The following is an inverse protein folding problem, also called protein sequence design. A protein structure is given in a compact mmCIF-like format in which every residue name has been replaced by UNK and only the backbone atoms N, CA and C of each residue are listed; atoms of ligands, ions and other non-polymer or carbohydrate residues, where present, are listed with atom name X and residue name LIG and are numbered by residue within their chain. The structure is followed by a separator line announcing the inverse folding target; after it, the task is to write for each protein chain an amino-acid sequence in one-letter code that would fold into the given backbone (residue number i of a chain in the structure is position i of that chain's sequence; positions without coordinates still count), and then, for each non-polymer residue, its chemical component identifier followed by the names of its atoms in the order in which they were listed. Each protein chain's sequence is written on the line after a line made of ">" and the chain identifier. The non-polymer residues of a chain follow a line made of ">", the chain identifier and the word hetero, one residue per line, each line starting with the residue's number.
data_IF_581644587685
#
_entry.id   IF_581644587685
#
_cell.length_a   1.000
_cell.length_b   1.000
_cell.length_c   1.000
_cell.angle_alpha   90.00
_cell.angle_beta   90.00
_cell.angle_gamma   90.00
#
_symmetry.space_group_name_H-M   'P 1'
#
loop_
_entity.id
_entity.type
_entity.pdbx_description
1 polymer ?
#
# COMPACT_ATOMS: atom_id res chain seq x y z
N UNK A 1 36.11 29.08 -11.49
CA UNK A 1 35.64 27.63 -11.42
C UNK A 1 34.17 27.96 -12.57
N UNK A 2 33.76 27.69 -13.59
CA UNK A 2 32.67 28.21 -13.95
C UNK A 2 31.68 27.12 -13.54
N UNK A 3 30.67 27.78 -12.93
CA UNK A 3 28.76 27.34 -12.74
C UNK A 3 28.85 26.81 -14.07
N UNK A 4 28.60 25.73 -14.42
CA UNK A 4 27.60 25.37 -15.87
C UNK A 4 26.55 25.39 -15.36
N UNK A 5 25.68 26.62 -15.97
CA UNK A 5 24.33 26.60 -16.12
C UNK A 5 23.62 25.36 -16.50
N UNK A 6 23.39 23.97 -16.31
CA UNK A 6 22.78 23.19 -16.81
C UNK A 6 21.27 23.68 -17.44
N UNK A 7 21.30 23.87 -18.85
CA UNK A 7 20.06 24.43 -19.32
C UNK A 7 18.90 23.04 -19.12
N UNK A 8 17.67 23.03 -18.81
CA UNK A 8 16.77 22.31 -18.52
C UNK A 8 16.67 21.28 -19.33
N UNK A 9 16.71 20.01 -19.33
CA UNK A 9 16.30 19.35 -20.24
C UNK A 9 14.94 19.77 -21.02
N UNK A 10 14.83 19.77 -22.72
CA UNK A 10 13.69 19.86 -22.86
C UNK A 10 13.48 21.29 -23.42
N UNK A 11 14.14 21.75 -23.18
CA UNK A 11 13.73 23.53 -23.45
C UNK A 11 13.14 23.87 -24.63
N UNK A 12 13.24 22.80 -25.75
CA UNK A 12 13.15 23.13 -27.11
C UNK A 12 11.35 22.72 -27.16
N UNK A 13 10.88 21.83 -26.23
CA UNK A 13 9.78 20.88 -25.99
C UNK A 13 8.74 21.66 -25.09
N UNK A 14 9.09 23.02 -24.56
CA UNK A 14 8.15 23.94 -23.23
C UNK A 14 6.93 24.05 -24.17
N UNK A 15 7.23 24.00 -25.26
CA UNK A 15 5.73 25.02 -26.50
C UNK A 15 4.93 24.06 -27.38
N UNK A 16 5.61 22.54 -27.12
CA UNK A 16 4.99 21.52 -27.97
C UNK A 16 3.54 20.71 -27.32
N UNK A 17 2.28 21.29 -27.93
CA UNK A 17 0.97 20.75 -27.43
C UNK A 17 1.16 18.92 -27.36
N UNK A 18 2.18 18.24 -28.34
CA UNK A 18 2.37 16.63 -28.16
C UNK A 18 3.64 16.57 -28.51
N UNK A 19 3.70 15.49 -27.30
CA UNK A 19 5.28 14.42 -26.95
C UNK A 19 5.24 13.41 -28.10
N UNK A 20 5.99 13.02 -28.48
CA UNK A 20 6.30 12.15 -29.31
C UNK A 20 7.21 10.86 -29.69
N UNK A 21 7.10 10.05 -29.77
CA UNK A 21 8.07 9.07 -29.28
C UNK A 21 9.73 8.94 -29.67
N UNK A 22 10.05 10.28 -30.92
CA UNK A 22 10.80 10.87 -30.44
C UNK A 22 11.91 11.55 -29.50
N UNK A 23 11.02 12.44 -28.92
CA UNK A 23 10.82 13.54 -28.01
C UNK A 23 11.46 12.58 -26.69
N UNK A 24 10.76 11.69 -26.86
CA UNK A 24 10.91 10.62 -25.55
C UNK A 24 12.61 10.11 -25.36
N UNK A 25 12.86 10.21 -26.74
CA UNK A 25 14.45 9.23 -26.80
C UNK A 25 15.22 10.14 -26.91
N UNK A 26 14.96 11.55 -27.24
CA UNK A 26 15.80 12.45 -26.93
C UNK A 26 16.09 13.11 -25.35
N UNK A 27 14.68 13.08 -24.85
CA UNK A 27 14.87 13.49 -23.19
C UNK A 27 15.26 12.15 -22.45
N UNK A 28 15.27 10.99 -22.58
CA UNK A 28 16.07 9.58 -22.18
C UNK A 28 17.64 9.64 -22.39
N UNK A 29 18.04 10.54 -23.47
CA UNK A 29 19.65 10.73 -23.73
C UNK A 29 19.77 11.94 -22.97
N UNK A 30 19.28 13.09 -22.57
CA UNK A 30 19.48 14.35 -22.17
C UNK A 30 19.58 14.02 -20.67
N UNK A 31 18.04 13.41 -20.05
CA UNK A 31 17.91 13.23 -18.33
C UNK A 31 18.92 12.69 -18.06
N UNK A 32 19.24 11.22 -18.64
CA UNK A 32 20.19 10.36 -18.26
C UNK A 32 22.20 10.37 -18.59
N UNK A 33 22.19 11.81 -19.14
CA UNK A 33 23.30 11.98 -19.89
C UNK A 33 24.34 11.23 -18.65
N UNK A 34 24.14 12.37 -17.69
CA UNK A 34 25.17 11.83 -16.58
C UNK A 34 24.92 10.98 -15.49
N UNK A 35 24.03 10.26 -15.58
CA UNK A 35 23.66 8.94 -14.89
C UNK A 35 22.86 9.24 -13.68
N UNK A 36 22.45 10.53 -13.53
CA UNK A 36 21.73 11.10 -12.15
C UNK A 36 20.50 12.13 -12.71
N UNK A 37 19.43 11.71 -12.76
CA UNK A 37 18.15 12.53 -12.61
C UNK A 37 17.98 13.71 -11.76
N UNK A 38 18.73 15.00 -11.73
CA UNK A 38 18.58 16.45 -10.96
C UNK A 38 16.91 16.36 -10.46
N UNK A 39 17.01 17.20 -9.56
CA UNK A 39 15.23 17.77 -9.33
C UNK A 39 15.15 18.59 -9.86
N UNK A 40 15.91 19.70 -10.92
CA UNK A 40 15.39 20.49 -11.98
C UNK A 40 14.74 19.58 -12.67
N UNK A 41 15.33 18.28 -13.59
CA UNK A 41 14.85 17.92 -14.49
C UNK A 41 13.97 16.90 -14.07
N UNK A 42 13.46 16.71 -13.07
CA UNK A 42 12.59 15.56 -12.75
C UNK A 42 11.35 17.36 -12.84
N UNK A 43 11.43 18.30 -12.27
CA UNK A 43 10.23 19.30 -12.48
C UNK A 43 10.34 19.88 -13.91
N UNK A 44 11.36 19.70 -14.77
CA UNK A 44 11.17 19.69 -16.48
C UNK A 44 10.05 18.78 -17.12
N UNK A 45 10.21 17.51 -16.32
CA UNK A 45 9.43 16.47 -16.51
C UNK A 45 7.91 16.65 -15.87
N UNK A 46 7.56 17.04 -15.03
CA UNK A 46 6.29 17.11 -14.25
C UNK A 46 5.54 18.54 -15.28
N UNK A 47 6.47 19.78 -15.82
CA UNK A 47 5.92 20.20 -16.42
C UNK A 47 5.55 20.14 -18.11
N UNK A 48 6.27 19.27 -18.24
CA UNK A 48 6.08 18.59 -19.66
C UNK A 48 4.57 17.60 -19.79
N UNK A 49 4.73 16.85 -18.59
CA UNK A 49 3.62 16.14 -18.72
C UNK A 49 2.55 17.00 -18.34
N UNK A 50 2.23 18.28 -17.48
CA UNK A 50 1.04 18.93 -17.57
C UNK A 50 0.62 19.58 -18.52
N UNK A 51 1.23 19.86 -19.44
CA UNK A 51 1.17 21.12 -20.70
C UNK A 51 1.01 20.31 -22.02
N UNK A 52 1.07 18.60 -21.97
CA UNK A 52 1.26 18.27 -23.33
C UNK A 52 -0.01 17.33 -23.17
N UNK A 53 -1.15 18.08 -24.28
CA UNK A 53 -2.54 16.98 -24.16
C UNK A 53 -2.18 15.39 -24.91
N UNK A 54 -0.74 15.83 -25.91
CA UNK A 54 -0.92 13.94 -26.73
C UNK A 54 0.12 14.01 -25.98
N UNK A 55 -0.25 12.38 -25.52
CA UNK A 55 1.27 12.18 -25.67
C UNK A 55 1.84 10.42 -25.98
N UNK A 56 2.81 10.17 -26.63
CA UNK A 56 3.15 9.05 -26.95
C UNK A 56 3.20 7.99 -26.46
N UNK A 57 3.03 7.04 -26.12
CA UNK A 57 2.95 5.34 -25.47
C UNK A 57 3.66 5.25 -24.40
N UNK A 58 5.04 5.95 -24.83
CA UNK A 58 6.21 5.82 -24.05
C UNK A 58 6.48 6.72 -23.01
N UNK A 59 5.86 7.73 -23.38
CA UNK A 59 5.71 8.83 -21.69
C UNK A 59 5.46 8.70 -20.76
N UNK A 60 4.98 7.77 -20.46
CA UNK A 60 4.23 7.41 -19.30
C UNK A 60 5.95 6.37 -18.27
N UNK A 61 6.21 5.92 -18.92
CA UNK A 61 7.18 4.80 -19.04
C UNK A 61 8.20 5.21 -18.44
N UNK A 62 9.04 6.28 -19.47
CA UNK A 62 9.76 7.18 -18.90
C UNK A 62 9.68 8.30 -17.89
N UNK A 63 8.65 8.64 -18.19
CA UNK A 63 8.26 9.43 -17.24
C UNK A 63 8.38 9.40 -15.62
N UNK A 64 8.03 8.44 -15.21
CA UNK A 64 7.88 7.52 -14.30
C UNK A 64 9.10 6.78 -13.47
N UNK A 65 9.79 6.30 -14.63
CA UNK A 65 11.16 5.44 -14.75
C UNK A 65 12.32 7.21 -13.89
N UNK A 66 12.24 7.55 -14.58
CA UNK A 66 12.79 9.00 -14.66
C UNK A 66 13.06 9.41 -13.81
N UNK A 67 11.48 9.93 -12.86
CA UNK A 67 11.31 10.85 -11.67
C UNK A 67 11.54 9.68 -10.23
N UNK A 68 11.02 8.62 -10.54
CA UNK A 68 11.27 7.44 -9.90
C UNK A 68 13.02 7.54 -9.03
N UNK A 69 13.52 7.66 -10.33
CA UNK A 69 15.26 7.22 -10.01
C UNK A 69 15.74 8.72 -9.51
N UNK A 70 15.53 9.72 -9.33
CA UNK A 70 15.63 11.05 -8.77
C UNK A 70 15.24 10.91 -7.06
N UNK A 71 13.83 10.18 -6.87
CA UNK A 71 13.26 10.37 -5.50
C UNK A 71 14.09 9.18 -4.87
N UNK A 72 14.35 8.03 -5.43
CA UNK A 72 14.58 6.40 -4.51
C UNK A 72 16.31 6.08 -4.61
N UNK A 73 17.14 7.23 -5.93
CA UNK A 73 18.34 6.76 -5.86
C UNK A 73 19.34 7.35 -5.23
N UNK A 74 18.80 8.99 -5.20
CA UNK A 74 19.81 10.26 -5.01
C UNK A 74 19.81 10.27 -3.53
N UNK A 75 19.10 9.91 -2.69
CA UNK A 75 18.95 10.27 -1.36
C UNK A 75 19.88 9.04 -0.38
N UNK A 76 21.07 9.41 0.21
CA UNK A 76 21.40 8.17 0.99
C UNK A 76 21.08 7.84 2.20
N UNK A 77 20.50 6.87 2.57
CA UNK A 77 21.05 5.52 1.92
C UNK A 77 19.97 5.08 0.66
N UNK A 78 20.42 4.89 -0.46
CA UNK A 78 20.24 4.55 -1.93
C UNK A 78 18.48 3.74 -1.79
N UNK A 79 18.12 3.96 -2.38
CA UNK A 79 16.78 2.76 -2.32
C UNK A 79 15.36 3.45 -0.85
N UNK A 80 15.63 4.21 -0.39
CA UNK A 80 15.48 4.48 1.05
C UNK A 80 14.22 6.61 0.34
N UNK A 81 13.46 6.88 0.86
CA UNK A 81 12.49 7.90 0.41
C UNK A 81 13.05 8.70 1.64
N UNK A 82 12.84 10.19 1.44
CA UNK A 82 12.93 10.96 2.46
C UNK A 82 11.96 11.79 3.01
N UNK A 83 11.89 12.33 4.18
CA UNK A 83 10.49 12.99 4.59
C UNK A 83 10.38 14.43 3.41
N UNK A 84 11.76 14.97 2.84
CA UNK A 84 11.59 16.07 2.25
C UNK A 84 11.15 15.63 0.49
N UNK A 85 11.57 14.36 0.11
CA UNK A 85 11.24 13.91 -1.17
C UNK A 85 9.91 13.39 -1.08
N UNK A 86 9.39 12.60 -0.26
CA UNK A 86 7.93 12.61 0.21
C UNK A 86 7.05 13.52 0.40
N UNK A 87 7.16 14.92 1.11
CA UNK A 87 6.58 15.96 0.95
C UNK A 87 6.44 16.75 -0.58
N UNK A 88 7.85 16.73 -1.43
CA UNK A 88 7.92 17.44 -2.30
C UNK A 88 7.39 16.80 -3.52
N UNK A 89 7.01 15.42 -3.40
CA UNK A 89 6.44 14.43 -4.58
C UNK A 89 5.19 14.68 -4.47
N UNK A 90 4.25 14.88 -2.79
CA UNK A 90 3.09 15.00 -2.49
C UNK A 90 2.31 16.12 -3.27
N UNK A 91 3.14 17.23 -2.53
CA UNK A 91 2.95 18.72 -3.42
C UNK A 91 2.86 18.70 -4.90
N UNK A 92 3.55 18.07 -5.60
CA UNK A 92 3.68 18.04 -7.09
C UNK A 92 2.85 17.49 -7.87
N UNK A 93 2.27 16.54 -7.10
CA UNK A 93 0.92 15.31 -7.64
C UNK A 93 -0.06 15.81 -7.32
N UNK A 94 -0.14 16.44 -5.80
CA UNK A 94 -1.87 17.20 -5.23
C UNK A 94 -2.40 18.06 -5.94
N UNK A 95 -3.34 18.37 -6.28
CA UNK A 95 -4.29 19.95 -6.44
C UNK A 95 -5.21 19.42 -5.87
N UNK A 96 -5.79 19.96 -4.36
CA UNK A 96 -6.39 20.32 -3.95
C UNK A 96 -6.64 18.82 -3.41
N UNK A 97 -5.71 17.85 -3.04
CA UNK A 97 -5.60 17.12 -2.33
C UNK A 97 -5.97 15.89 -2.87
N UNK A 98 -5.87 15.86 -4.34
CA UNK A 98 -5.87 15.10 -5.18
C UNK A 98 -5.27 14.70 -6.19
N UNK A 99 -4.56 13.27 -6.50
CA UNK A 99 -4.09 13.40 -8.02
C UNK A 99 -4.47 13.68 -8.96
N UNK A 100 -3.65 13.93 -10.45
CA UNK A 100 -4.68 14.79 -11.17
C UNK A 100 -4.93 13.95 -12.30
N UNK A 101 -3.55 12.76 -12.95
CA UNK A 101 -3.75 12.06 -13.78
C UNK A 101 -3.22 10.31 -13.65
N UNK A 102 -3.44 9.73 -14.49
CA UNK A 102 -3.07 8.11 -13.81
C UNK A 102 -1.70 7.72 -14.23
N UNK A 103 -0.33 9.03 -14.91
CA UNK A 103 0.94 8.78 -15.01
C UNK A 103 0.67 9.30 -13.50
N UNK A 104 1.12 10.33 -13.02
CA UNK A 104 1.40 10.46 -11.52
C UNK A 104 0.98 9.71 -10.43
N UNK A 105 -0.30 8.54 -10.85
CA UNK A 105 -1.05 7.73 -9.48
C UNK A 105 -0.47 6.98 -9.87
N UNK A 106 0.38 6.40 -11.24
CA UNK A 106 1.61 5.39 -11.45
C UNK A 106 2.78 5.64 -10.68
N UNK A 107 2.80 6.79 -10.95
CA UNK A 107 4.61 7.51 -10.47
C UNK A 107 4.42 7.11 -9.36
N UNK A 108 3.21 7.73 -8.36
CA UNK A 108 3.31 7.43 -6.48
C UNK A 108 3.47 6.05 -6.34
N UNK A 109 2.71 5.15 -7.17
CA UNK A 109 2.46 3.90 -6.58
C UNK A 109 3.81 2.99 -7.07
N UNK A 110 4.62 3.73 -8.18
CA UNK A 110 5.94 2.61 -8.41
C UNK A 110 6.97 3.33 -7.79
N UNK A 111 6.94 4.22 -7.38
CA UNK A 111 8.39 5.50 -5.96
C UNK A 111 7.95 4.13 -4.79
N UNK A 112 6.81 3.91 -4.42
CA UNK A 112 6.22 2.78 -3.99
C UNK A 112 6.57 1.82 -3.56
N UNK A 113 6.94 1.08 -4.70
CA UNK A 113 7.10 -0.03 -5.17
C UNK A 113 8.42 -0.55 -5.06
N UNK A 114 8.83 0.67 -5.50
CA UNK A 114 10.83 0.27 -5.82
C UNK A 114 11.45 1.38 -4.60
N UNK A 115 11.01 1.71 -3.68
CA UNK A 115 11.68 1.90 -2.74
C UNK A 115 11.70 1.02 -1.16
N UNK A 116 13.14 0.74 -0.91
CA UNK A 116 13.59 0.19 0.17
C UNK A 116 12.84 0.54 1.15
N UNK A 117 12.58 2.16 1.64
CA UNK A 117 11.69 2.79 3.09
C UNK A 117 10.85 3.79 2.30
N UNK A 118 9.99 4.11 2.76
CA UNK A 118 9.27 5.60 2.61
C UNK A 118 8.62 5.82 3.91
N UNK A 119 7.87 6.99 3.98
CA UNK A 119 7.33 7.68 5.27
C UNK A 119 6.09 6.59 4.88
N UNK A 120 5.50 6.47 6.02
CA UNK A 120 3.95 6.20 6.24
C UNK A 120 2.97 7.07 5.78
N UNK A 121 3.62 8.62 5.89
CA UNK A 121 2.34 9.71 4.98
C UNK A 121 1.97 9.56 3.46
N UNK A 122 3.05 8.91 3.00
CA UNK A 122 3.23 8.85 1.53
C UNK A 122 2.78 7.44 1.03
N UNK A 123 2.57 6.57 2.07
CA UNK A 123 1.77 5.46 1.24
C UNK A 123 0.16 5.51 1.78
N UNK A 124 -0.13 6.53 2.91
CA UNK A 124 -1.26 6.85 3.85
C UNK A 124 -1.95 7.70 2.87
N UNK A 125 -0.97 8.59 1.76
CA UNK A 125 -1.67 9.74 0.43
C UNK A 125 -1.99 9.04 -0.34
N UNK A 126 -1.70 7.72 -0.88
CA UNK A 126 -1.43 7.18 -1.72
C UNK A 126 -3.25 6.35 -1.62
N UNK A 127 -3.32 5.77 -0.72
CA UNK A 127 -4.54 4.91 0.33
C UNK A 127 -5.83 5.97 -0.30
N UNK A 128 -5.35 6.96 0.42
CA UNK A 128 -6.23 8.19 0.34
C UNK A 128 -6.86 8.62 -0.72
N UNK A 129 -5.89 8.79 -2.16
CA UNK A 129 -6.61 8.48 -3.76
C UNK A 129 -7.30 7.31 -3.83
N UNK A 130 -6.96 6.48 -3.53
CA UNK A 130 -8.36 5.45 -3.63
C UNK A 130 -9.35 5.37 -3.26
N UNK A 131 -9.22 5.91 -1.76
CA UNK A 131 -10.33 6.13 -0.98
C UNK A 131 -11.12 7.06 -1.73
N UNK A 132 -10.59 8.39 -2.34
CA UNK A 132 -11.49 9.54 -3.10
C UNK A 132 -11.83 8.97 -4.24
N UNK A 133 -11.24 7.87 -4.82
CA UNK A 133 -12.20 7.32 -6.04
C UNK A 133 -13.41 6.60 -5.78
N UNK A 134 -13.20 5.38 -4.33
CA UNK A 134 -13.89 4.53 -4.33
C UNK A 134 -15.24 4.98 -3.53
N UNK A 135 -15.31 5.87 -2.69
CA UNK A 135 -16.04 6.85 -1.81
C UNK A 135 -16.85 8.19 -2.65
N UNK A 136 -16.13 8.93 -3.21
CA UNK A 136 -16.33 10.40 -3.74
C UNK A 136 -16.64 9.62 -5.24
N UNK A 137 -16.10 8.85 -5.85
CA UNK A 137 -16.23 9.00 -7.44
C UNK A 137 -15.14 9.89 -8.03
N UNK A 138 -14.10 10.33 -7.45
CA UNK A 138 -12.98 11.48 -7.54
C UNK A 138 -11.55 10.65 -8.14
N UNK A 139 -11.13 11.93 -8.96
CA UNK A 139 -9.98 11.22 -8.98
C UNK A 139 -9.12 10.84 -10.47
N UNK A 140 -8.23 10.07 -10.77
CA UNK A 140 -7.78 9.47 -12.10
C UNK A 140 -8.06 8.63 -12.51
N UNK A 141 -8.29 7.57 -11.58
CA UNK A 141 -8.73 5.92 -11.33
C UNK A 141 -10.45 6.17 -12.35
N UNK A 142 -11.35 7.59 -12.67
CA UNK A 142 -12.58 7.63 -12.98
C UNK A 142 -12.29 7.53 -14.69
N UNK A 143 -10.37 7.77 -15.34
CA UNK A 143 -10.55 8.16 -16.49
C UNK A 143 -10.19 6.94 -17.77
N UNK A 144 -10.98 6.19 -17.16
CA UNK A 144 -10.87 4.83 -18.18
C UNK A 144 -12.40 3.52 -18.13
N UNK A 145 -12.72 3.67 -17.03
CA UNK A 145 -13.75 2.62 -16.57
C UNK A 145 -15.00 3.40 -15.81
N UNK A 146 -16.05 2.75 -15.68
CA UNK A 146 -17.43 3.38 -14.79
C UNK A 146 -16.73 2.87 -13.30
N UNK A 147 -16.32 4.20 -12.51
CA UNK A 147 -16.43 3.84 -11.02
C UNK A 147 -17.95 4.06 -10.61
N UNK A 148 -18.43 3.34 -9.60
CA UNK A 148 -19.32 3.15 -9.22
C UNK A 148 -18.86 3.69 -7.92
N UNK A 149 -19.83 5.16 -7.21
CA UNK A 149 -19.27 5.95 -5.82
C UNK A 149 -19.86 4.65 -4.90
N UNK A 150 -19.28 4.59 -3.61
CA UNK A 150 -19.44 3.38 -3.06
C UNK A 150 -19.71 2.11 -2.91
N UNK A 151 -18.78 1.85 -3.69
CA UNK A 151 -18.26 0.28 -4.38
C UNK A 151 -16.87 0.14 -4.79
N UNK A 152 -16.25 -0.94 -4.03
CA UNK A 152 -15.32 -1.59 -4.41
C UNK A 152 -15.08 -2.26 -5.24
N UNK A 153 -14.52 -2.30 -6.55
CA UNK A 153 -14.28 -3.73 -7.75
C UNK A 153 -13.09 -3.95 -7.39
N UNK A 154 -12.69 -4.73 -8.54
CA UNK A 154 -11.44 -5.77 -8.35
C UNK A 154 -10.24 -4.86 -8.68
N UNK A 155 -10.30 -3.83 -9.47
CA UNK A 155 -9.41 -2.81 -9.87
C UNK A 155 -8.79 -2.19 -8.52
N UNK A 156 -9.68 -1.46 -8.17
CA UNK A 156 -9.44 -0.22 -6.13
C UNK A 156 -8.47 -1.84 -5.64
N UNK A 157 -9.07 -2.78 -5.30
CA UNK A 157 -8.46 -3.81 -4.53
C UNK A 157 -7.25 -4.42 -4.85
N UNK A 158 -7.23 -4.66 -6.65
CA UNK A 158 -5.41 -4.71 -6.82
C UNK A 158 -4.29 -3.45 -6.40
N UNK A 159 -5.19 -1.93 -6.65
CA UNK A 159 -4.60 -1.07 -6.49
C UNK A 159 -3.85 -0.63 -4.92
N UNK A 160 -5.12 -1.57 -4.49
CA UNK A 160 -4.85 -1.18 -2.65
C UNK A 160 -3.89 -2.20 -2.65
N UNK A 161 -3.75 -2.58 -3.16
CA UNK A 161 -2.83 -4.46 -2.93
C UNK A 161 -1.11 -4.02 -2.99
N UNK A 162 -1.48 -3.43 -4.22
CA UNK A 162 -0.14 -2.58 -5.04
C UNK A 162 0.64 -1.83 -3.82
N UNK A 163 -0.41 -1.17 -3.06
CA UNK A 163 0.26 -0.04 -2.27
C UNK A 163 0.38 -0.58 -1.18
N UNK A 164 -0.23 -1.52 -0.48
CA UNK A 164 -0.01 -1.89 0.86
C UNK A 164 1.14 -2.77 0.85
N UNK A 165 1.67 -3.56 -0.55
CA UNK A 165 2.34 -4.62 -0.24
C UNK A 165 3.64 -4.27 -0.82
N UNK A 166 3.74 -2.33 -1.15
CA UNK A 166 4.84 -1.95 -1.67
C UNK A 166 6.30 -1.91 -0.61
N UNK A 167 7.73 -2.24 -0.89
CA UNK A 167 8.53 -2.46 -0.37
C UNK A 167 9.28 -1.43 0.28
N UNK A 168 8.04 -0.36 0.60
CA UNK A 168 8.72 1.24 1.10
C UNK A 168 8.30 1.64 2.23
N UNK A 169 7.49 0.83 3.46
CA UNK A 169 6.87 1.88 4.17
C UNK A 169 7.20 1.47 5.87
N UNK A 170 7.50 2.79 6.61
CA UNK A 170 7.53 2.99 7.98
C UNK A 170 7.34 1.35 8.51
N UNK A 171 6.47 0.50 8.00
CA UNK A 171 6.09 -1.02 8.60
C UNK A 171 6.11 -1.67 7.60
N UNK A 172 7.25 -1.63 7.28
CA UNK A 172 7.84 -2.91 5.87
C UNK A 172 7.49 -4.23 5.92
N UNK A 173 6.40 -4.66 6.95
CA UNK A 173 5.65 -5.89 6.91
C UNK A 173 4.71 -5.45 7.35
N UNK A 174 4.28 -4.74 8.62
CA UNK A 174 3.27 -4.68 9.45
C UNK A 174 2.10 -3.30 8.51
N UNK A 175 0.99 -3.33 8.54
CA UNK A 175 0.29 -2.20 8.15
C UNK A 175 0.38 -1.24 9.38
N UNK A 176 0.41 0.29 9.00
CA UNK A 176 0.51 1.77 9.88
C UNK A 176 -0.92 2.19 10.15
N UNK A 177 -0.98 2.15 11.12
CA UNK A 177 -2.16 2.83 11.89
C UNK A 177 -2.91 4.00 11.00
N UNK A 178 -2.20 5.05 10.11
CA UNK A 178 -2.61 5.60 9.25
C UNK A 178 -3.28 5.09 8.08
N UNK A 179 -2.51 3.86 7.78
CA UNK A 179 -3.07 3.12 6.45
C UNK A 179 -4.21 2.18 6.84
N UNK A 180 -4.77 1.94 7.93
CA UNK A 180 -5.54 1.16 8.44
C UNK A 180 -6.63 1.92 9.00
N UNK A 181 -6.41 3.64 9.26
CA UNK A 181 -7.46 4.19 9.09
C UNK A 181 -8.04 4.47 7.88
N UNK A 182 -7.29 4.81 6.99
CA UNK A 182 -8.44 4.50 5.54
C UNK A 182 -8.94 3.30 5.05
N UNK A 183 -8.40 2.05 5.08
CA UNK A 183 -9.30 1.19 5.22
C UNK A 183 -10.93 0.68 5.97
N UNK A 184 -10.86 1.45 6.98
CA UNK A 184 -11.83 1.40 8.15
C UNK A 184 -13.11 2.43 7.39
N UNK A 185 -12.11 3.13 6.64
CA UNK A 185 -12.92 4.77 6.10
C UNK A 185 -13.39 4.15 4.82
N UNK A 186 -12.59 3.21 4.07
CA UNK A 186 -13.64 2.56 2.45
C UNK A 186 -14.62 1.68 3.22
N UNK A 187 -14.40 0.76 4.00
CA UNK A 187 -15.05 0.10 4.49
C UNK A 187 -16.18 0.04 5.34
N UNK A 188 -16.40 1.34 5.96
CA UNK A 188 -17.43 1.90 6.58
C UNK A 188 -18.61 2.48 5.61
N UNK A 189 -18.06 3.20 4.29
CA UNK A 189 -18.45 4.10 3.42
C UNK A 189 -19.25 3.28 2.77
N UNK A 190 -18.70 1.83 1.97
CA UNK A 190 -18.90 0.94 1.23
C UNK A 190 -19.42 -0.44 2.08
N UNK A 191 -19.87 -0.32 3.29
CA UNK A 191 -20.28 -1.58 4.34
C UNK A 191 -21.70 -2.29 3.87
N UNK A 192 -22.74 -1.36 3.10
CA UNK A 192 -23.90 -1.40 2.32
C UNK A 192 -23.87 -2.21 1.02
N UNK A 193 -22.85 -2.07 0.07
CA UNK A 193 -22.83 -2.26 -1.15
C UNK A 193 -22.35 -3.97 -1.43
N UNK A 194 -22.27 -4.49 -2.88
CA UNK A 194 -21.77 -5.44 -3.13
C UNK A 194 -20.41 -5.54 -3.45
N UNK A 195 -19.85 -5.21 -2.84
CA UNK A 195 -18.17 -5.34 -2.86
C UNK A 195 -17.68 -6.65 -3.89
N UNK A 196 -16.36 -6.68 -4.16
CA UNK A 196 -15.45 -7.62 -4.85
C UNK A 196 -15.24 -8.28 -3.69
N UNK A 197 -15.55 -9.62 -3.80
CA UNK A 197 -15.11 -10.40 -2.18
C UNK A 197 -13.93 -9.78 -1.90
N UNK A 198 -12.85 -10.02 -3.41
CA UNK A 198 -10.85 -9.42 -2.86
C UNK A 198 -10.93 -8.19 -1.49
N UNK A 199 -12.34 -7.76 -1.49
CA UNK A 199 -11.86 -6.55 -0.81
C UNK A 199 -11.86 -6.88 0.82
N UNK A 200 -12.94 -8.10 0.81
CA UNK A 200 -13.52 -8.63 2.11
C UNK A 200 -12.21 -9.35 2.64
N UNK A 201 -11.65 -10.16 1.76
CA UNK A 201 -9.77 -10.38 2.39
C UNK A 201 -8.85 -10.09 2.32
N UNK A 202 -8.56 -8.56 1.40
CA UNK A 202 -7.93 -7.54 1.78
C UNK A 202 -7.97 -6.65 2.94
N UNK A 203 -9.30 -6.39 3.06
CA UNK A 203 -9.61 -5.61 4.39
C UNK A 203 -8.90 -6.54 5.97
N UNK A 204 -9.61 -7.55 5.91
CA UNK A 204 -9.35 -8.55 6.87
C UNK A 204 -7.83 -8.72 7.39
N UNK A 205 -7.42 -9.43 6.28
CA UNK A 205 -5.48 -9.85 6.26
C UNK A 205 -4.84 -8.73 6.65
N UNK A 206 -5.04 -7.66 5.95
CA UNK A 206 -4.45 -6.03 6.32
C UNK A 206 -4.59 -5.47 8.00
N UNK A 207 -6.21 -5.97 8.23
CA UNK A 207 -6.07 -5.32 9.72
C UNK A 207 -5.61 -6.21 10.67
N UNK A 208 -5.88 -7.68 10.36
CA UNK A 208 -5.39 -9.09 11.09
C UNK A 208 -3.68 -8.69 11.35
N UNK A 209 -3.16 -8.38 10.64
CA UNK A 209 -1.81 -7.91 10.23
C UNK A 209 -1.65 -6.75 10.98
N UNK A 210 -2.14 -6.04 10.87
CA UNK A 210 -2.23 -4.56 11.90
C UNK A 210 -1.85 -4.62 13.60
N UNK A 211 -3.26 -5.51 14.03
CA UNK A 211 -3.40 -5.70 15.65
C UNK A 211 -2.71 -7.00 15.82
N UNK A 212 -2.56 -7.53 15.10
CA UNK A 212 -1.80 -9.10 15.65
C UNK A 212 -0.27 -9.33 15.34
N UNK A 213 0.11 -8.38 14.66
CA UNK A 213 1.88 -7.86 14.85
C UNK A 213 2.08 -6.68 15.41
N UNK A 214 1.65 -6.07 16.07
CA UNK A 214 1.56 -5.54 17.71
C UNK A 214 1.11 -6.33 18.57
N UNK A 215 0.78 -7.58 18.79
CA UNK A 215 0.36 -8.44 19.32
C UNK A 215 1.82 -9.71 19.09
N UNK A 216 2.72 -9.31 19.95
CA UNK A 216 4.14 -9.89 20.28
C UNK A 216 4.00 -11.19 19.72
N UNK A 217 3.51 -11.33 18.32
CA UNK A 217 3.44 -12.51 17.85
C UNK A 217 5.00 -13.84 17.67
N UNK A 218 5.17 -14.64 17.91
CA UNK A 218 6.25 -15.63 18.25
C UNK A 218 5.83 -16.57 16.89
N UNK A 219 6.50 -16.77 16.56
CA UNK A 219 6.11 -17.92 15.11
C UNK A 219 5.76 -19.36 15.48
N UNK A 220 5.04 -19.47 15.73
CA UNK A 220 4.44 -20.95 16.34
C UNK A 220 5.19 -22.18 15.90
N UNK A 221 5.94 -23.05 16.64
CA UNK A 221 7.00 -24.65 16.00
C UNK A 221 5.67 -25.24 15.81
N UNK A 222 7.37 -26.01 14.76
CA UNK A 222 6.14 -26.83 13.54
C UNK A 222 5.36 -27.82 14.10
N UNK A 223 5.36 -28.40 15.30
CA UNK A 223 4.16 -29.19 16.23
C UNK A 223 2.73 -28.78 16.62
N UNK A 224 2.84 -27.22 16.28
CA UNK A 224 2.04 -26.39 17.15
C UNK A 224 0.82 -26.01 15.93
N UNK A 225 1.81 -25.60 14.23
CA UNK A 225 1.20 -25.62 13.68
C UNK A 225 0.11 -26.74 13.15
N UNK A 226 1.26 -27.75 13.08
CA UNK A 226 0.41 -28.98 12.42
C UNK A 226 -0.94 -29.69 13.38
N UNK A 227 -0.88 -29.46 14.80
CA UNK A 227 -1.45 -29.24 15.91
C UNK A 227 -3.16 -28.13 15.18
N UNK A 228 -3.13 -27.20 14.89
CA UNK A 228 -3.78 -26.77 14.53
C UNK A 228 -4.60 -26.76 13.34
N UNK A 229 -3.65 -27.72 12.04
CA UNK A 229 -4.14 -28.05 10.79
C UNK A 229 -5.76 -29.33 11.46
N UNK A 230 -5.58 -29.65 12.36
CA UNK A 230 -5.90 -30.96 12.67
C UNK A 230 -7.06 -30.78 13.17
N UNK A 231 -7.49 -29.46 13.55
CA UNK A 231 -8.57 -28.49 14.50
C UNK A 231 -9.27 -27.95 13.74
N UNK A 232 -8.90 -27.43 12.50
CA UNK A 232 -10.30 -26.66 11.80
C UNK A 232 -10.91 -27.66 10.63
N UNK A 233 -10.53 -28.93 10.85
CA UNK A 233 -10.91 -30.10 9.61
C UNK A 233 -12.47 -30.30 10.48
N UNK A 234 -12.76 -30.08 11.25
CA UNK A 234 -14.17 -29.94 12.45
C UNK A 234 -15.04 -28.81 12.08
N UNK A 235 -14.62 -27.44 12.28
CA UNK A 235 -15.22 -26.28 12.04
C UNK A 235 -16.39 -25.92 10.67
N UNK A 236 -16.32 -26.78 10.28
CA UNK A 236 -16.80 -26.52 8.24
C UNK A 236 -18.00 -26.44 8.18
N UNK A 237 -18.84 -25.62 9.18
CA UNK A 237 -20.42 -25.46 9.11
C UNK A 237 -20.88 -23.72 8.82
N UNK A 238 -20.02 -23.20 9.31
CA UNK A 238 -20.27 -21.69 9.13
C UNK A 238 -19.66 -20.81 8.52
N UNK A 239 -18.65 -20.88 7.86
CA UNK A 239 -17.49 -20.27 7.69
C UNK A 239 -17.01 -20.55 6.34
N UNK A 240 -17.21 -20.25 5.16
CA UNK A 240 -16.43 -20.93 3.84
C UNK A 240 -15.60 -21.32 3.28
N UNK A 241 -15.17 -22.53 2.96
CA UNK A 241 -14.08 -22.95 2.28
C UNK A 241 -12.46 -22.26 2.24
N UNK A 242 -12.55 -20.87 2.04
CA UNK A 242 -11.87 -19.65 2.01
C UNK A 242 -11.04 -19.70 3.71
N UNK A 243 -11.71 -19.77 4.27
CA UNK A 243 -11.09 -19.57 5.96
C UNK A 243 -10.38 -20.95 6.32
N UNK A 244 -10.83 -22.16 5.75
CA UNK A 244 -10.05 -23.12 5.90
C UNK A 244 -8.85 -23.28 6.09
N UNK A 245 -7.85 -22.65 4.71
CA UNK A 245 -6.85 -22.53 4.23
C UNK A 245 -6.08 -21.77 4.86
N UNK A 246 -6.64 -20.47 5.20
CA UNK A 246 -5.22 -19.98 5.93
C UNK A 246 -5.66 -20.14 7.68
N UNK A 247 -6.17 -20.66 8.34
CA UNK A 247 -5.95 -21.26 9.41
C UNK A 247 -5.50 -22.72 9.59
N UNK A 248 -5.45 -23.24 8.82
CA UNK A 248 -4.73 -24.67 8.25
C UNK A 248 -3.41 -24.33 8.11
N UNK A 249 -2.62 -23.92 7.69
CA UNK A 249 -1.17 -23.15 7.45
C UNK A 249 -0.74 -22.22 9.09
N UNK A 250 -1.68 -21.81 9.98
CA UNK A 250 -1.45 -20.34 10.73
C UNK A 250 -1.29 -19.53 9.64
N UNK A 251 -0.58 -18.51 10.91
CA UNK A 251 -0.69 -17.14 10.04
C UNK A 251 0.66 -17.14 9.39
N UNK A 252 1.66 -18.43 9.36
CA UNK A 252 2.72 -18.75 8.46
C UNK A 252 2.14 -18.30 7.01
N UNK A 253 1.16 -19.19 6.96
CA UNK A 253 0.21 -19.03 5.92
C UNK A 253 -0.10 -18.11 5.03
N UNK A 254 -0.24 -17.04 6.34
CA UNK A 254 -0.91 -15.57 6.15
C UNK A 254 0.47 -14.61 5.40
N UNK A 255 1.70 -14.95 6.03
CA UNK A 255 2.97 -14.31 5.54
C UNK A 255 3.39 -14.63 4.33
N UNK A 256 3.14 -16.20 4.03
CA UNK A 256 3.56 -16.84 2.85
C UNK A 256 2.36 -16.05 1.03
N UNK A 257 1.42 -16.01 1.69
CA UNK A 257 0.45 -15.45 1.00
C UNK A 257 0.58 -14.33 0.07
N UNK A 258 1.69 -12.97 0.94
CA UNK A 258 1.87 -12.46 0.65
C UNK A 258 2.96 -12.45 -0.59
N UNK A 259 3.17 -13.59 -0.88
CA UNK A 259 4.85 -13.62 -1.64
C UNK A 259 4.67 -13.41 -3.27
N UNK A 260 5.70 -12.80 -3.69
CA UNK A 260 5.60 -13.01 -5.07
C UNK A 260 7.03 -14.06 -5.49
N UNK A 261 7.51 -15.42 -6.13
CA UNK A 261 8.58 -15.99 -6.09
C UNK A 261 9.76 -15.64 -6.65
N UNK A 262 10.73 -15.15 -5.32
CA UNK A 262 12.14 -14.65 -6.62
C UNK A 262 12.82 -15.05 -5.53
N UNK A 263 14.45 -14.98 -6.13
CA UNK A 263 15.48 -15.26 -5.28
C UNK A 263 15.94 -14.95 -3.93
N UNK A 264 16.53 -16.50 -3.25
CA UNK A 264 16.92 -17.31 -2.26
C UNK A 264 17.79 -16.30 -1.14
N UNK A 265 18.74 -15.66 -1.68
CA UNK A 265 19.69 -14.69 -1.04
C UNK A 265 19.33 -13.85 -0.45
N UNK A 266 18.72 -12.93 -1.48
CA UNK A 266 18.15 -11.51 -0.86
C UNK A 266 17.13 -11.91 0.12
N UNK A 267 16.21 -12.93 -0.10
CA UNK A 267 14.96 -13.29 0.58
C UNK A 267 15.74 -13.80 2.59
N UNK A 268 16.83 -14.10 2.39
CA UNK A 268 17.55 -14.24 3.38
C UNK A 268 17.66 -13.42 4.64
N UNK A 269 18.44 -12.50 3.85
CA UNK A 269 18.47 -10.97 4.56
C UNK A 269 17.03 -10.36 4.98
N UNK A 270 16.56 -10.46 3.94
CA UNK A 270 15.04 -10.02 4.84
C UNK A 270 13.87 -10.60 5.20
N UNK A 271 14.31 -12.14 5.44
CA UNK A 271 13.76 -12.92 6.63
C UNK A 271 14.29 -12.34 7.89
N UNK A 272 15.74 -11.92 7.91
CA UNK A 272 16.24 -11.45 9.39
C UNK A 272 15.48 -9.97 9.79
N UNK A 273 15.83 -9.05 8.26
CA UNK A 273 15.15 -7.40 9.27
C UNK A 273 13.65 -7.83 9.24
N UNK A 274 13.04 -8.46 8.51
CA UNK A 274 11.22 -8.88 8.69
C UNK A 274 11.18 -9.04 9.87
N UNK A 275 12.14 -10.45 10.36
CA UNK A 275 11.61 -10.79 11.65
C UNK A 275 12.43 -9.89 12.69
N UNK A 276 13.51 -9.19 12.51
CA UNK A 276 13.52 -8.18 13.66
C UNK A 276 12.82 -6.91 13.62
N UNK A 277 12.22 -6.46 12.46
CA UNK A 277 11.58 -5.20 12.82
C UNK A 277 10.35 -5.64 13.32
N UNK A 278 9.56 -6.64 13.16
CA UNK A 278 8.47 -7.32 14.03
C UNK A 278 8.91 -7.61 15.61
N UNK A 279 10.11 -8.59 15.87
CA UNK A 279 10.49 -8.71 17.06
C UNK A 279 11.02 -7.52 17.76
N UNK A 280 11.31 -6.21 17.36
CA UNK A 280 10.81 -4.98 18.14
C UNK A 280 10.01 -4.16 18.05
N UNK A 281 8.78 -4.20 17.50
CA UNK A 281 7.52 -3.90 17.64
C UNK A 281 6.71 -4.65 18.55
N UNK A 282 7.23 -6.16 18.65
CA UNK A 282 6.33 -7.63 19.23
C UNK A 282 6.74 -7.07 21.30
N UNK A 283 6.00 -6.34 21.95
CA UNK A 283 6.14 -5.85 23.32
C UNK A 283 4.24 -6.61 23.79
N UNK A 284 3.81 -7.47 23.37
CA UNK A 284 2.78 -7.69 24.00
C UNK A 284 1.35 -7.13 22.85
N UNK A 285 0.02 -7.40 23.08
CA UNK A 285 -1.09 -6.21 22.13
C UNK A 285 0.00 -4.89 22.93
N UNK A 286 -0.37 -4.46 22.32
CA UNK A 286 -0.78 -2.68 22.51
C UNK A 286 -1.85 -2.39 22.84
N UNK A 287 -1.72 -2.09 24.07
CA UNK A 287 -3.14 -1.27 24.60
C UNK A 287 -3.58 -0.61 23.80
N UNK A 288 -2.82 0.11 23.17
CA UNK A 288 -3.48 0.57 22.24
C UNK A 288 -4.04 0.74 21.04
N UNK A 289 -3.58 -0.19 20.42
CA UNK A 289 -4.25 -0.64 19.27
C UNK A 289 -5.33 -1.90 19.43
N UNK A 290 -5.50 -1.98 20.46
CA UNK A 290 -6.84 -3.20 20.70
C UNK A 290 -8.13 -1.92 21.27
N UNK A 291 -7.52 -1.03 21.99
CA UNK A 291 -8.13 0.16 22.38
C UNK A 291 -8.68 0.45 20.96
N UNK A 292 -7.97 1.25 20.04
CA UNK A 292 -8.15 1.84 18.87
C UNK A 292 -9.17 1.05 17.93
N UNK A 293 -9.11 -0.46 17.99
CA UNK A 293 -10.24 -1.42 17.04
C UNK A 293 -11.53 -1.04 17.75
N UNK A 294 -11.36 -1.56 19.35
CA UNK A 294 -12.74 -1.19 19.74
C UNK A 294 -13.48 0.01 19.64
N UNK A 295 -13.01 1.08 19.61
CA UNK A 295 -13.15 2.11 19.44
C UNK A 295 -13.78 2.51 17.67
N UNK A 296 -12.73 2.23 17.14
CA UNK A 296 -13.17 2.01 15.99
C UNK A 296 -14.40 1.43 15.14
N UNK A 297 -14.83 -0.08 15.66
CA UNK A 297 -15.65 -0.37 14.97
C UNK A 297 -16.96 -0.11 16.14
N UNK A 298 -17.04 0.24 17.42
CA UNK A 298 -17.93 0.84 18.34
C UNK A 298 -18.62 -0.45 19.15
N UNK A 299 -19.20 -0.59 20.48
CA UNK A 299 -19.81 -1.53 20.63
C UNK A 299 -21.36 -1.37 21.02
N UNK A 300 -21.79 -0.01 20.19
CA UNK A 300 -23.43 0.44 19.93
C UNK A 300 -23.73 0.05 18.74
N UNK A 301 -23.17 -0.49 17.95
CA UNK A 301 -23.81 -0.69 16.67
C UNK A 301 -23.69 -2.15 16.20
N UNK A 302 -24.67 -2.75 15.02
CA UNK A 302 -24.63 -3.84 14.53
C UNK A 302 -22.81 -3.95 13.87
N UNK A 303 -22.47 -5.37 13.73
CA UNK A 303 -20.95 -5.28 12.77
C UNK A 303 -20.97 -5.50 11.57
N UNK A 304 -20.36 -4.83 10.98
CA UNK A 304 -20.11 -5.00 9.36
C UNK A 304 -19.55 -6.39 9.28
N UNK A 305 -20.04 -7.11 8.01
CA UNK A 305 -18.96 -8.50 7.83
C UNK A 305 -17.79 -8.60 7.60
N UNK A 306 -17.27 -7.86 6.89
CA UNK A 306 -15.63 -7.33 7.26
C UNK A 306 -15.26 -7.41 8.34
N UNK A 307 -16.18 -6.66 9.36
CA UNK A 307 -15.38 -6.45 11.20
C UNK A 307 -16.01 -7.74 11.76
N UNK A 308 -17.05 -8.23 11.48
CA UNK A 308 -17.07 -9.81 11.73
C UNK A 308 -16.46 -10.71 11.62
N UNK A 309 -15.82 -10.66 10.15
CA UNK A 309 -15.02 -11.47 10.00
C UNK A 309 -13.71 -11.57 10.23
N UNK A 310 -12.79 -10.11 10.72
CA UNK A 310 -12.10 -9.61 11.14
C UNK A 310 -11.76 -10.66 12.39
N UNK A 311 -13.15 -9.92 13.73
CA UNK A 311 -12.82 -10.19 15.12
C UNK A 311 -13.28 -11.98 14.98
N UNK A 312 -13.59 -12.70 14.49
CA UNK A 312 -13.25 -14.07 13.75
C UNK A 312 -11.87 -14.37 13.89
N UNK A 313 -11.87 -13.59 13.08
CA UNK A 313 -10.34 -14.35 12.77
C UNK A 313 -8.90 -14.09 14.17
N UNK A 314 -8.94 -12.76 14.86
CA UNK A 314 -8.55 -12.49 16.09
C UNK A 314 -9.03 -13.38 17.15
N UNK A 315 -10.07 -14.18 16.91
CA UNK A 315 -10.62 -14.70 18.19
C UNK A 315 -9.87 -15.72 18.09
N UNK A 316 -9.57 -16.61 16.73
CA UNK A 316 -9.12 -17.90 16.75
C UNK A 316 -7.35 -18.03 16.53
N UNK A 317 -7.26 -16.80 16.28
CA UNK A 317 -5.47 -16.46 16.43
C UNK A 317 -4.89 -16.37 16.93
N UNK A 318 -5.49 -15.50 18.39
CA UNK A 318 -4.78 -15.20 19.34
C UNK A 318 -5.16 -16.11 20.43
N UNK A 319 -4.69 -16.17 21.35
CA UNK A 319 -4.45 -17.26 22.71
C UNK A 319 -4.65 -16.41 23.70
N UNK A 320 -4.33 -14.92 23.66
CA UNK A 320 -4.70 -14.07 24.79
C UNK A 320 -5.12 -12.48 23.79
N UNK A 321 -5.83 -12.62 24.82
CA UNK A 321 -7.13 -11.57 24.24
C UNK A 321 -7.54 -10.38 24.72
N UNK A 322 -6.88 -9.10 24.19
CA UNK A 322 -6.66 -7.96 25.25
C UNK A 322 -8.30 -7.57 25.62
N UNK A 323 -8.50 -6.53 27.04
CA UNK A 323 -9.73 -7.16 27.60
C UNK A 323 -10.62 -6.43 26.92
N UNK A 324 -9.91 -4.92 26.24
CA UNK A 324 -11.09 -3.95 25.46
C UNK A 324 -11.44 -4.69 23.97
N UNK A 325 -10.92 -5.72 23.69
CA UNK A 325 -12.02 -6.49 22.07
C UNK A 325 -13.19 -7.00 22.88
N UNK A 326 -12.71 -7.76 24.42
CA UNK A 326 -14.04 -9.24 24.68
C UNK A 326 -15.21 -8.45 24.38
N UNK A 327 -15.57 -7.43 24.54
CA UNK A 327 -16.99 -7.06 24.18
C UNK A 327 -17.85 -6.84 22.69
N UNK A 328 -16.49 -6.95 21.70
CA UNK A 328 -16.97 -7.15 20.53
C UNK A 328 -16.78 -8.73 20.25
N UNK A 329 -16.10 -9.46 20.86
CA UNK A 329 -15.33 -10.79 20.47
C UNK A 329 -16.82 -11.66 20.80
N UNK A 330 -17.69 -11.14 22.30
CA UNK A 330 -19.02 -11.62 22.49
C UNK A 330 -19.84 -11.68 21.90
N UNK A 331 -20.13 -10.65 20.70
CA UNK A 331 -20.90 -10.28 19.51
C UNK A 331 -20.91 -11.08 18.72
N UNK A 332 -19.83 -11.89 18.29
CA UNK A 332 -19.41 -12.69 16.97
C UNK A 332 -18.98 -14.52 17.91
N UNK A 333 -19.49 -14.97 19.02
CA UNK A 333 -20.11 -16.14 19.11
C UNK A 333 -21.67 -16.26 19.46
#
# INVERSE_FOLDING_TARGET
>A
MSERIQSAPGAGLTSKDRITAEDVVMLRREVFADGVVSRGEAEALFALDATARDKSPEWPEFFVEAVTDYIVHQEKPAGYISEDNADWLIRTISRDGMVDSLTELELLVHVLERAKSSPGRLSAYALEQVAHAVVDGKGPLISGGALVPGLVAKAEVDLLRRILYAYGGDGNIAITRPEAEVLFRINEQTSAADNDPSWNELFVKALANFVMCSAGYEAPTREAALRRDSFFEQAESEIGGFFSRMVSGGLAGIMEAYRSPGDIEAEWESKNRAAEALARRAETIDAGEAKWLAERIGTHRPLHDNERALLTLIKHASPEIHPALKPLLDKVA
#
